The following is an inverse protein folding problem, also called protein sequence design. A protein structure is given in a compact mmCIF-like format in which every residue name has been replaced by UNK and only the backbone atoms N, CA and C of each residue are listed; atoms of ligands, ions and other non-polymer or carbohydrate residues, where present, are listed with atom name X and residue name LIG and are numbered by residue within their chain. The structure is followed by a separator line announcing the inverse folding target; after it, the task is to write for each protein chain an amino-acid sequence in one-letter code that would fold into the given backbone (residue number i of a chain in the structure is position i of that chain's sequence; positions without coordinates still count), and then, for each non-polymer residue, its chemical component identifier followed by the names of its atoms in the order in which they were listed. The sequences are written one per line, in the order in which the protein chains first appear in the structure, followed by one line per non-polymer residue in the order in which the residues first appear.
data_IF_157889436129
#
_entry.id   IF_157889436129
#
_cell.length_a   1.000
_cell.length_b   1.000
_cell.length_c   1.000
_cell.angle_alpha   90.00
_cell.angle_beta   90.00
_cell.angle_gamma   90.00
#
_symmetry.space_group_name_H-M   'P 1'
#
loop_
_entity.id
_entity.type
_entity.pdbx_description
1 polymer ?
#
# COMPACT_ATOMS: atom_id res chain seq x y z
N UNK A 1 3.37 -11.25 -57.03
CA UNK A 1 4.21 -11.77 -55.83
C UNK A 1 4.51 -10.48 -55.08
N UNK A 2 5.30 -8.99 -54.91
CA UNK A 2 5.84 -8.39 -54.59
C UNK A 2 4.86 -8.07 -53.05
N UNK A 3 3.56 -8.10 -52.98
CA UNK A 3 2.65 -8.08 -52.00
C UNK A 3 2.51 -8.59 -51.02
N UNK A 4 2.47 -9.81 -51.35
CA UNK A 4 2.75 -11.46 -50.22
C UNK A 4 4.81 -10.81 -49.75
N UNK A 5 4.98 -10.77 -50.38
CA UNK A 5 6.89 -10.68 -50.05
C UNK A 5 6.23 -9.06 -48.73
N UNK A 6 5.99 -8.12 -49.07
CA UNK A 6 6.09 -7.41 -48.13
C UNK A 6 5.02 -7.53 -47.23
N UNK A 7 3.64 -7.81 -47.36
CA UNK A 7 3.43 -8.64 -45.73
C UNK A 7 4.02 -8.84 -44.79
N UNK A 8 4.64 -10.23 -45.83
CA UNK A 8 5.56 -11.11 -45.04
C UNK A 8 6.88 -10.40 -44.07
N UNK A 9 7.35 -9.11 -44.88
CA UNK A 9 8.81 -8.43 -44.06
C UNK A 9 7.95 -7.57 -42.93
N UNK A 10 6.87 -7.30 -42.92
CA UNK A 10 6.10 -6.27 -42.16
C UNK A 10 5.56 -6.72 -40.92
N UNK A 11 5.04 -8.45 -41.10
CA UNK A 11 4.53 -9.06 -40.04
C UNK A 11 6.09 -9.48 -39.58
N UNK A 12 6.82 -9.90 -40.17
CA UNK A 12 8.23 -10.46 -39.30
C UNK A 12 8.72 -9.16 -38.66
N UNK A 13 8.71 -8.07 -38.67
CA UNK A 13 8.91 -6.99 -38.17
C UNK A 13 8.65 -6.49 -36.83
N UNK A 14 7.21 -6.88 -37.21
CA UNK A 14 5.91 -6.52 -35.90
C UNK A 14 6.49 -7.43 -34.79
N UNK A 15 6.26 -8.41 -35.21
CA UNK A 15 6.71 -9.51 -34.38
C UNK A 15 7.93 -9.56 -33.55
N UNK A 16 9.28 -9.46 -34.32
CA UNK A 16 10.22 -9.31 -33.85
C UNK A 16 10.10 -7.58 -32.52
N UNK A 17 9.66 -6.31 -33.26
CA UNK A 17 9.54 -5.58 -32.42
C UNK A 17 8.67 -5.98 -31.21
N UNK A 18 7.47 -6.99 -31.60
CA UNK A 18 6.59 -7.28 -30.18
C UNK A 18 7.60 -8.00 -28.85
N UNK A 19 8.10 -9.15 -29.95
CA UNK A 19 9.42 -9.79 -28.64
C UNK A 19 10.39 -9.28 -27.86
N UNK A 20 11.01 -8.47 -28.64
CA UNK A 20 12.00 -7.18 -28.36
C UNK A 20 11.76 -6.01 -27.12
N UNK A 21 10.24 -6.37 -27.01
CA UNK A 21 9.36 -5.43 -25.79
C UNK A 21 9.33 -6.25 -24.65
N UNK A 22 8.87 -7.62 -25.17
CA UNK A 22 8.52 -8.22 -24.16
C UNK A 22 9.15 -8.94 -23.50
N UNK A 23 10.97 -8.91 -24.19
CA UNK A 23 12.11 -9.29 -23.52
C UNK A 23 12.57 -8.09 -21.95
N UNK A 24 12.25 -7.18 -22.77
CA UNK A 24 12.79 -5.70 -22.39
C UNK A 24 12.08 -5.87 -21.28
N UNK A 25 10.44 -5.76 -20.76
CA UNK A 25 9.42 -5.73 -19.76
C UNK A 25 9.76 -7.01 -18.73
N UNK A 26 10.02 -8.29 -19.42
CA UNK A 26 10.28 -9.69 -18.43
C UNK A 26 11.86 -9.13 -17.98
N UNK A 27 12.64 -9.14 -18.54
CA UNK A 27 14.28 -8.77 -17.73
C UNK A 27 13.90 -7.05 -16.61
N UNK A 28 13.36 -6.44 -17.06
CA UNK A 28 12.82 -4.95 -16.05
C UNK A 28 12.33 -5.91 -14.65
N UNK A 29 11.34 -6.39 -14.94
CA UNK A 29 10.77 -7.21 -13.78
C UNK A 29 11.53 -8.19 -13.27
N UNK A 30 12.18 -9.24 -13.80
CA UNK A 30 13.22 -9.57 -13.03
C UNK A 30 13.90 -9.14 -11.86
N UNK A 31 14.84 -7.44 -12.47
CA UNK A 31 15.60 -7.00 -11.80
C UNK A 31 14.84 -6.57 -10.90
N UNK A 32 13.82 -5.90 -11.09
CA UNK A 32 13.06 -5.12 -9.64
C UNK A 32 12.71 -6.14 -9.08
N UNK A 33 12.20 -7.85 -9.17
CA UNK A 33 12.15 -8.55 -7.97
C UNK A 33 13.32 -9.21 -7.38
N UNK A 34 14.41 -8.98 -7.84
CA UNK A 34 15.28 -9.86 -7.21
C UNK A 34 16.49 -8.30 -6.57
N UNK A 35 15.78 -6.81 -6.79
CA UNK A 35 16.19 -5.79 -6.13
C UNK A 35 15.45 -5.78 -5.15
N UNK A 36 14.20 -5.91 -5.03
CA UNK A 36 13.23 -6.09 -3.81
C UNK A 36 14.36 -6.93 -2.70
N UNK A 37 14.17 -8.31 -3.40
CA UNK A 37 14.42 -9.57 -2.19
C UNK A 37 15.58 -9.32 -1.50
N UNK A 38 17.05 -8.49 -2.29
CA UNK A 38 18.18 -8.26 -1.99
C UNK A 38 17.88 -6.92 -0.79
N UNK A 39 17.02 -6.10 -1.21
CA UNK A 39 16.78 -5.06 -0.18
C UNK A 39 16.01 -5.25 1.29
N UNK A 40 15.31 -6.09 0.80
CA UNK A 40 14.60 -6.83 2.32
C UNK A 40 15.52 -7.62 2.85
N UNK A 41 16.33 -8.44 2.66
CA UNK A 41 17.43 -9.41 3.07
C UNK A 41 18.39 -8.04 3.42
N UNK A 42 18.91 -7.04 2.89
CA UNK A 42 19.49 -5.98 3.48
C UNK A 42 18.70 -5.45 4.74
N UNK A 43 17.66 -5.15 4.81
CA UNK A 43 16.63 -4.63 6.11
C UNK A 43 16.59 -5.07 7.15
N UNK A 44 16.19 -6.79 6.83
CA UNK A 44 16.23 -7.50 7.55
C UNK A 44 17.66 -7.81 8.75
N UNK A 45 18.59 -7.71 7.81
CA UNK A 45 19.91 -7.87 8.52
C UNK A 45 20.32 -6.63 9.44
N UNK A 46 19.84 -5.19 8.76
CA UNK A 46 19.93 -4.02 9.52
C UNK A 46 19.15 -4.32 10.95
N UNK A 47 17.52 -4.71 10.59
CA UNK A 47 16.84 -4.52 12.12
C UNK A 47 17.36 -5.59 12.85
N UNK A 48 17.77 -7.30 12.73
CA UNK A 48 18.30 -8.16 13.37
C UNK A 48 19.75 -7.90 14.14
N UNK A 49 20.19 -6.53 13.93
CA UNK A 49 21.48 -6.61 14.20
C UNK A 49 21.24 -5.15 14.72
N UNK A 50 20.33 -4.43 14.81
CA UNK A 50 20.08 -3.47 15.71
C UNK A 50 18.70 -3.56 16.30
N UNK A 51 18.45 -4.56 16.89
CA UNK A 51 17.68 -5.06 17.38
C UNK A 51 16.98 -4.10 18.90
N UNK A 52 17.61 -3.66 19.42
CA UNK A 52 18.22 -2.98 20.80
C UNK A 52 17.39 -1.50 20.41
N UNK A 53 18.51 -1.22 19.28
CA UNK A 53 17.54 0.57 18.99
C UNK A 53 16.08 0.63 18.39
N UNK A 54 15.67 -0.41 17.98
CA UNK A 54 14.46 -0.25 17.31
C UNK A 54 13.79 -0.45 18.52
N UNK A 55 13.81 -1.73 19.55
CA UNK A 55 13.12 -1.17 20.24
C UNK A 55 13.05 -0.25 21.43
N UNK A 56 14.36 0.56 21.66
CA UNK A 56 14.29 2.13 22.51
C UNK A 56 13.59 2.91 21.90
N UNK A 57 14.06 3.23 20.13
CA UNK A 57 13.05 3.49 19.27
C UNK A 57 11.40 3.42 19.59
N UNK A 58 10.70 2.43 19.23
CA UNK A 58 9.12 2.33 19.39
C UNK A 58 9.06 2.47 21.06
N UNK A 59 10.04 2.16 22.48
CA UNK A 59 9.56 2.65 23.64
C UNK A 59 9.38 4.01 23.29
N UNK A 60 10.24 5.16 23.10
CA UNK A 60 10.21 6.45 22.49
C UNK A 60 8.76 6.59 22.18
N UNK A 61 9.31 6.33 21.36
CA UNK A 61 7.28 6.47 20.34
C UNK A 61 6.14 6.33 21.37
N UNK A 62 6.20 5.34 21.95
CA UNK A 62 5.03 4.54 22.68
C UNK A 62 5.14 5.89 23.73
N UNK A 63 6.14 5.87 24.73
CA UNK A 63 6.42 6.85 25.83
C UNK A 63 5.42 8.54 25.56
N UNK A 64 6.00 9.03 24.58
CA UNK A 64 5.21 10.43 24.01
C UNK A 64 4.09 10.29 23.30
N UNK A 65 3.80 8.87 23.30
CA UNK A 65 2.04 8.37 22.71
C UNK A 65 1.46 8.64 24.13
N UNK A 66 2.03 8.13 25.29
CA UNK A 66 1.30 7.96 26.64
C UNK A 66 1.35 9.53 27.43
N UNK A 67 2.29 10.34 27.05
CA UNK A 67 2.30 11.34 28.14
C UNK A 67 1.26 12.39 27.47
N UNK A 68 0.80 12.41 26.26
CA UNK A 68 -0.27 13.19 25.32
C UNK A 68 -1.83 13.05 26.75
N UNK A 69 -2.24 14.19 26.42
CA UNK A 69 -3.54 13.64 26.94
C UNK A 69 -4.94 12.93 26.52
N UNK A 70 -5.80 12.22 26.58
CA UNK A 70 -6.68 11.62 25.95
C UNK A 70 -7.32 11.85 24.99
N UNK A 71 -7.88 13.30 25.05
CA UNK A 71 -8.28 14.20 24.17
C UNK A 71 -7.09 13.99 22.75
N UNK A 72 -6.18 14.45 23.38
CA UNK A 72 -4.43 14.58 21.95
C UNK A 72 -4.67 13.18 21.47
N UNK A 73 -4.88 11.97 22.55
CA UNK A 73 -4.26 10.58 22.01
C UNK A 73 -5.59 10.29 20.91
N UNK A 74 -6.81 10.81 21.20
CA UNK A 74 -8.18 10.48 20.33
C UNK A 74 -7.91 11.05 19.33
N UNK A 75 -7.65 12.27 18.74
CA UNK A 75 -7.50 13.79 17.72
C UNK A 75 -6.35 12.93 16.91
N UNK A 76 -5.14 12.44 17.27
CA UNK A 76 -4.06 12.54 17.24
C UNK A 76 -4.37 10.98 15.96
N UNK A 77 -5.18 9.93 16.55
CA UNK A 77 -5.77 8.68 16.21
C UNK A 77 -6.95 8.86 15.16
N UNK A 78 -7.71 9.25 15.31
CA UNK A 78 -8.89 9.66 14.10
C UNK A 78 -8.50 10.82 13.15
N UNK A 79 -6.92 11.72 13.03
CA UNK A 79 -6.58 12.67 12.43
C UNK A 79 -5.58 11.53 11.32
N UNK A 80 -4.75 10.42 12.00
CA UNK A 80 -4.54 9.36 11.26
C UNK A 80 -4.80 8.34 10.47
N UNK A 81 -5.96 7.98 10.95
CA UNK A 81 -7.00 7.18 10.56
C UNK A 81 -7.45 7.39 8.92
N UNK A 82 -8.35 9.23 9.64
CA UNK A 82 -8.82 9.88 8.02
C UNK A 82 -7.91 9.83 6.85
N UNK A 83 -6.45 10.71 7.03
CA UNK A 83 -5.88 10.42 5.66
C UNK A 83 -5.22 10.09 5.74
N UNK A 84 -4.88 8.37 6.03
CA UNK A 84 -3.89 7.59 5.60
C UNK A 84 -5.08 6.24 5.20
N UNK A 85 -6.54 6.03 5.73
CA UNK A 85 -6.97 5.15 5.14
C UNK A 85 -8.35 5.29 4.43
N UNK A 86 -8.43 6.79 4.16
CA UNK A 86 -9.44 7.28 3.64
C UNK A 86 -10.04 7.13 2.47
N UNK A 87 -10.65 7.03 1.43
CA UNK A 87 -11.28 6.63 -0.05
C UNK A 87 -11.11 7.92 -0.83
N UNK A 88 -10.69 9.19 -0.07
CA UNK A 88 -10.91 10.25 -0.56
C UNK A 88 -9.97 10.56 -1.91
N UNK A 89 -8.95 9.68 -2.26
CA UNK A 89 -8.64 9.45 -3.67
C UNK A 89 -8.38 8.03 -4.00
N UNK A 90 -9.23 7.44 -4.50
CA UNK A 90 -9.78 6.52 -5.35
C UNK A 90 -8.77 6.11 -6.44
N UNK A 91 -8.52 6.95 -7.35
CA UNK A 91 -7.48 7.79 -7.77
C UNK A 91 -5.72 7.41 -7.60
N UNK A 92 -5.79 7.83 -6.21
CA UNK A 92 -4.44 7.13 -5.33
C UNK A 92 -3.95 5.78 -5.16
N UNK A 93 -5.12 5.08 -5.22
CA UNK A 93 -5.17 3.45 -5.06
C UNK A 93 -5.18 3.09 -6.16
N UNK A 94 -5.30 3.09 -7.19
CA UNK A 94 -5.55 2.93 -8.95
C UNK A 94 -3.89 3.09 -9.12
N UNK A 95 -3.42 4.38 -9.17
CA UNK A 95 -2.17 4.63 -9.07
C UNK A 95 -1.17 3.92 -8.21
N UNK A 96 -1.34 3.96 -7.40
CA UNK A 96 -0.71 2.10 -5.77
C UNK A 96 -0.69 1.55 -6.48
N UNK A 97 -1.46 0.72 -6.98
CA UNK A 97 -2.02 -0.60 -7.81
C UNK A 97 -1.65 -0.82 -9.09
N UNK A 98 -1.97 0.04 -9.74
CA UNK A 98 -1.19 0.19 -11.36
C UNK A 98 0.13 -0.01 -11.44
N UNK A 99 1.15 0.57 -10.23
CA UNK A 99 2.73 0.89 -10.73
C UNK A 99 3.00 -0.66 -9.85
N UNK A 100 2.27 -1.02 -8.49
CA UNK A 100 2.45 -2.53 -8.01
C UNK A 100 2.44 -3.49 -9.31
N UNK A 101 1.67 -3.79 -9.76
CA UNK A 101 1.19 -4.71 -11.05
C UNK A 101 2.24 -4.79 -12.00
N UNK A 102 2.66 -3.06 -12.57
CA UNK A 102 3.34 -3.23 -13.42
C UNK A 102 5.10 -3.37 -12.68
N UNK A 103 5.24 -2.73 -11.80
CA UNK A 103 6.94 -3.45 -11.35
C UNK A 103 7.22 -4.90 -10.91
N UNK A 104 5.80 -5.91 -10.49
CA UNK A 104 5.83 -6.94 -10.83
C UNK A 104 5.55 -7.92 -12.06
N UNK A 105 5.43 -7.10 -13.18
CA UNK A 105 5.21 -7.59 -14.60
C UNK A 105 3.63 -7.87 -14.48
N UNK A 106 2.60 -7.64 -13.65
CA UNK A 106 1.60 -8.38 -13.67
C UNK A 106 0.67 -7.66 -14.91
N UNK A 107 -0.17 -8.87 -15.15
CA UNK A 107 -1.44 -7.73 -16.21
C UNK A 107 -2.21 -6.68 -15.26
N UNK A 108 -2.45 -5.37 -16.10
CA UNK A 108 -3.37 -4.79 -14.94
C UNK A 108 -4.83 -4.86 -15.16
N UNK A 109 -5.29 -5.31 -14.81
CA UNK A 109 -6.46 -6.07 -15.10
C UNK A 109 -7.48 -4.61 -14.54
N UNK A 110 -8.48 -4.35 -15.21
CA UNK A 110 -9.27 -2.79 -14.64
C UNK A 110 -9.99 -3.62 -13.79
N UNK A 111 -10.91 -4.84 -14.11
CA UNK A 111 -11.70 -5.37 -13.06
C UNK A 111 -10.87 -5.53 -11.99
N UNK A 112 -10.04 -6.21 -11.43
CA UNK A 112 -9.42 -6.37 -10.57
C UNK A 112 -8.72 -4.82 -9.81
N UNK A 113 -8.27 -3.94 -10.20
CA UNK A 113 -8.70 -2.20 -10.10
C UNK A 113 -9.52 -2.43 -9.14
N UNK A 114 -10.22 -1.70 -10.10
CA UNK A 114 -11.32 -0.95 -10.01
C UNK A 114 -12.11 -1.89 -8.31
N UNK A 115 -12.24 -3.42 -8.44
CA UNK A 115 -12.82 -3.94 -7.70
C UNK A 115 -12.12 -3.70 -6.06
N UNK A 116 -10.70 -3.90 -6.01
CA UNK A 116 -10.15 -4.15 -5.21
C UNK A 116 -9.69 -2.17 -4.12
N UNK A 117 -9.88 -1.07 -5.30
CA UNK A 117 -10.32 0.23 -4.87
C UNK A 117 -11.59 0.52 -4.35
N UNK A 118 -12.95 -0.19 -4.44
CA UNK A 118 -13.88 0.03 -4.23
C UNK A 118 -14.22 -1.04 -3.10
N UNK A 119 -13.34 -1.93 -2.85
CA UNK A 119 -13.80 -2.42 -1.32
C UNK A 119 -12.78 -2.22 -0.46
N UNK A 120 -10.95 -2.74 -0.38
CA UNK A 120 -10.47 -2.90 0.10
C UNK A 120 -10.18 -1.67 1.24
N UNK A 121 -9.84 -0.24 0.37
CA UNK A 121 -9.99 0.95 1.20
C UNK A 121 -11.42 0.56 2.18
N UNK A 122 -12.24 0.50 2.23
CA UNK A 122 -13.22 0.63 2.65
C UNK A 122 -13.64 0.05 4.24
N UNK A 123 -13.15 -1.54 3.58
CA UNK A 123 -12.58 -2.74 4.62
C UNK A 123 -11.65 -2.35 5.61
N UNK A 124 -10.73 -1.42 5.13
CA UNK A 124 -9.67 -1.11 6.13
C UNK A 124 -10.25 0.31 7.14
N UNK A 125 -11.09 1.19 5.92
CA UNK A 125 -11.27 2.38 7.11
C UNK A 125 -12.04 1.66 8.59
N UNK A 126 -13.25 1.03 8.13
CA UNK A 126 -14.04 0.80 9.01
C UNK A 126 -13.23 -0.77 9.99
N UNK A 127 -12.21 -1.30 9.76
CA UNK A 127 -11.37 -2.11 10.37
C UNK A 127 -10.90 -1.46 11.43
N UNK A 128 -9.71 -0.32 10.69
CA UNK A 128 -8.95 0.62 11.75
C UNK A 128 -9.96 1.65 12.72
N UNK A 129 -10.65 2.16 12.16
CA UNK A 129 -11.85 2.68 12.70
C UNK A 129 -12.00 1.76 13.99
N UNK A 130 -13.11 1.13 14.07
CA UNK A 130 -13.76 0.09 14.76
C UNK A 130 -12.46 -0.62 15.63
N UNK A 131 -11.09 -0.86 15.21
CA UNK A 131 -10.09 -0.88 16.18
C UNK A 131 -9.39 -0.03 17.25
N UNK A 132 -9.77 1.50 16.57
CA UNK A 132 -9.42 2.24 17.54
C UNK A 132 -10.32 2.57 18.58
N UNK A 133 -11.58 2.81 18.15
CA UNK A 133 -12.88 2.70 19.16
C UNK A 133 -12.79 1.44 20.19
N UNK A 134 -12.44 -0.02 19.75
CA UNK A 134 -12.36 -0.90 20.99
C UNK A 134 -11.33 -0.19 21.62
N UNK A 135 -10.03 -0.04 21.40
CA UNK A 135 -8.91 0.26 22.40
C UNK A 135 -9.17 1.61 22.94
N UNK A 136 -9.56 2.36 22.41
CA UNK A 136 -10.17 3.31 23.56
C UNK A 136 -11.23 3.10 24.09
N UNK A 137 -12.32 2.47 23.77
CA UNK A 137 -13.02 2.28 24.85
C UNK A 137 -12.40 1.11 25.99
N UNK A 138 -11.45 0.45 25.91
CA UNK A 138 -10.84 -0.35 26.72
C UNK A 138 -9.90 0.59 27.69
N UNK A 139 -9.57 1.98 27.53
CA UNK A 139 -8.52 2.85 28.12
C UNK A 139 -9.44 3.68 28.76
N UNK A 140 -10.39 4.04 28.68
CA UNK A 140 -11.14 4.98 29.41
C UNK A 140 -12.60 5.13 29.17
N UNK A 141 -13.30 4.76 30.10
CA UNK A 141 -15.07 4.73 30.06
C UNK A 141 -16.11 5.67 30.09
N UNK A 142 -14.74 7.41 29.97
CA UNK A 142 -15.40 8.46 29.88
C UNK A 142 -15.58 8.83 28.32
N UNK A 143 -14.48 8.36 27.79
CA UNK A 143 -14.84 8.70 26.25
C UNK A 143 -15.84 8.11 25.39
N UNK A 144 -16.20 6.91 25.84
CA UNK A 144 -17.48 5.99 25.55
C UNK A 144 -18.82 7.31 25.52
N UNK A 145 -18.76 7.82 27.02
CA UNK A 145 -20.00 8.65 27.89
C UNK A 145 -19.37 9.84 26.82
N UNK A 146 -18.42 10.57 26.52
CA UNK A 146 -18.16 11.75 25.55
C UNK A 146 -19.34 11.53 23.89
N UNK A 147 -18.92 10.32 23.41
CA UNK A 147 -19.58 10.19 22.12
C UNK A 147 -20.43 9.66 22.30
N UNK A 148 -21.36 9.37 22.83
CA UNK A 148 -22.82 8.94 23.41
C UNK A 148 -23.69 10.42 23.23
N UNK A 149 -22.82 11.65 24.14
CA UNK A 149 -23.20 12.91 24.00
C UNK A 149 -23.12 13.67 23.27
N UNK A 150 -22.67 13.05 21.48
CA UNK A 150 -22.20 13.92 21.22
C UNK A 150 -23.00 13.48 19.58
N UNK A 151 -23.78 12.33 19.96
CA UNK A 151 -24.50 11.37 18.91
C UNK A 151 -26.23 11.48 19.30
N UNK A 152 -26.29 11.64 20.52
CA UNK A 152 -27.39 12.21 21.09
C UNK A 152 -27.71 13.64 20.31
#
# INVERSE_FOLDING_TARGET
MDLKKKIYKNLLFKTRKLINKYYQETLFTIINICGDILLFFFLLIIFFKNTYQFHLFLKNIKFKFFELTDDNKAFLLILFSDTFVGFHSSYGWEILLENLLKHFGLPQDRSFIFSFVATLPVLLDTLFKYWIFKHLNAISPSIVSTYHKMNE
#
